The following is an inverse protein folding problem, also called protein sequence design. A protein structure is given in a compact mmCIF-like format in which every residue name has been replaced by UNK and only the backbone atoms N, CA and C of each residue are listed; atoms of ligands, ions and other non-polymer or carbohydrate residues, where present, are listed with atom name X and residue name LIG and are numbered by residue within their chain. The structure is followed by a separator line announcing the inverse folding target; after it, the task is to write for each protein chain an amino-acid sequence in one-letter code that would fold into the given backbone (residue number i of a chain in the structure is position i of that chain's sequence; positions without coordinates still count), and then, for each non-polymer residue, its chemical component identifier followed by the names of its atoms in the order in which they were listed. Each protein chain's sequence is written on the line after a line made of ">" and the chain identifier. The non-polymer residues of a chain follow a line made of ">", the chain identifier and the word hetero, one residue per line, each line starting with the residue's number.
data_IF_823024682862
#
_entry.id   IF_823024682862
#
_cell.length_a   1.000
_cell.length_b   1.000
_cell.length_c   1.000
_cell.angle_alpha   90.00
_cell.angle_beta   90.00
_cell.angle_gamma   90.00
#
_symmetry.space_group_name_H-M   'P 1'
#
loop_
_entity.id
_entity.type
_entity.pdbx_description
1 polymer ?
#
# COMPACT_ATOMS: atom_id res chain seq x y z
N UNK A 1 -12.99 -4.11 -9.38
CA UNK A 1 -12.87 -2.56 -8.83
C UNK A 1 -12.04 -2.06 -7.78
N UNK A 2 -11.01 -2.25 -7.70
CA UNK A 2 -9.62 -1.66 -6.59
C UNK A 2 -8.34 -1.64 -7.21
N UNK A 3 -8.45 -0.53 -7.65
CA UNK A 3 -6.76 -0.06 -7.89
C UNK A 3 -6.61 0.89 -8.63
N UNK A 4 -7.22 2.51 -8.85
CA UNK A 4 -7.10 3.42 -9.00
C UNK A 4 -6.13 4.68 -8.42
N UNK A 5 -6.04 4.68 -7.22
CA UNK A 5 -5.49 5.98 -6.22
C UNK A 5 -4.44 5.83 -5.86
N UNK A 6 -3.70 4.99 -6.21
CA UNK A 6 -1.77 4.87 -5.04
C UNK A 6 -0.69 5.51 -6.10
N UNK A 7 -0.85 5.90 -7.46
CA UNK A 7 -0.08 5.65 -8.59
C UNK A 7 0.48 7.04 -8.72
N UNK A 8 -0.60 8.21 -8.23
CA UNK A 8 -0.18 9.59 -8.98
C UNK A 8 0.69 10.19 -7.77
N UNK A 9 1.12 10.04 -6.86
CA UNK A 9 1.94 10.69 -5.53
C UNK A 9 3.06 10.46 -5.76
N UNK A 10 4.10 9.28 -6.46
CA UNK A 10 5.34 9.31 -6.74
C UNK A 10 5.81 10.24 -7.56
N UNK A 11 5.36 10.40 -8.84
CA UNK A 11 5.85 11.62 -9.85
C UNK A 11 6.02 12.71 -9.34
N UNK A 12 5.08 13.17 -8.42
CA UNK A 12 4.89 14.55 -7.90
C UNK A 12 6.08 14.54 -6.86
N UNK A 13 6.26 13.13 -6.05
CA UNK A 13 7.83 13.16 -5.03
C UNK A 13 8.98 13.43 -5.68
N UNK A 14 8.96 12.62 -6.86
CA UNK A 14 10.16 12.45 -7.73
C UNK A 14 10.73 13.96 -8.41
N UNK A 15 9.27 14.63 -8.75
CA UNK A 15 9.83 16.35 -9.32
C UNK A 15 10.03 17.10 -8.18
N UNK A 16 9.38 16.80 -6.80
CA UNK A 16 10.23 17.59 -5.89
C UNK A 16 11.36 17.29 -5.24
N UNK A 17 11.97 15.67 -5.31
CA UNK A 17 13.32 15.32 -5.34
C UNK A 17 14.64 15.73 -6.03
N UNK A 18 13.73 16.13 -7.51
CA UNK A 18 14.52 16.52 -8.46
C UNK A 18 14.66 17.99 -8.67
N UNK A 19 14.15 19.14 -8.38
CA UNK A 19 13.93 20.31 -7.80
C UNK A 19 14.91 20.69 -7.02
N UNK A 20 14.47 19.73 -6.00
CA UNK A 20 15.89 20.10 -4.67
C UNK A 20 16.91 19.92 -4.89
N UNK A 21 16.76 18.42 -5.25
CA UNK A 21 18.48 17.89 -6.12
C UNK A 21 19.38 18.97 -6.95
N UNK A 22 18.57 19.63 -7.90
CA UNK A 22 19.29 20.77 -9.03
C UNK A 22 20.02 22.16 -8.48
N UNK A 23 19.69 22.21 -7.23
CA UNK A 23 20.03 23.23 -6.36
C UNK A 23 21.53 22.32 -5.90
N UNK A 24 22.47 22.27 -6.64
CA UNK A 24 23.97 21.90 -6.25
C UNK A 24 24.74 22.97 -4.92
N UNK A 25 24.42 22.72 -3.45
CA UNK A 25 26.04 22.85 -2.80
C UNK A 25 25.45 22.06 -1.68
N UNK A 26 26.88 21.77 -1.04
CA UNK A 26 26.61 21.43 0.66
C UNK A 26 26.55 22.89 1.34
N UNK A 27 25.45 22.57 2.65
CA UNK A 27 25.75 23.50 3.75
C UNK A 27 26.93 23.73 4.33
N UNK A 28 27.68 25.03 3.61
CA UNK A 28 27.88 25.87 5.08
C UNK A 28 27.30 26.93 5.18
N UNK A 29 26.66 27.41 6.47
CA UNK A 29 26.49 28.41 6.98
C UNK A 29 27.04 29.71 6.37
N UNK A 30 25.88 30.53 5.84
CA UNK A 30 25.85 32.11 5.35
C UNK A 30 24.98 32.03 3.92
N UNK A 31 23.94 32.20 4.10
CA UNK A 31 23.14 33.00 2.75
C UNK A 31 24.14 34.08 2.31
N UNK A 32 24.80 33.97 1.56
CA UNK A 32 25.30 35.11 0.81
C UNK A 32 25.61 34.60 -0.15
N UNK A 33 25.08 34.69 -1.76
CA UNK A 33 25.20 34.46 -3.17
C UNK A 33 26.70 35.37 -3.32
N UNK A 34 27.69 34.42 -3.46
CA UNK A 34 28.97 35.43 -3.70
C UNK A 34 29.19 36.02 -4.93
N UNK A 35 28.63 36.98 -4.78
CA UNK A 35 28.94 37.72 -6.30
C UNK A 35 30.43 38.12 -5.90
N UNK A 36 31.31 38.29 -6.81
CA UNK A 36 32.90 38.31 -6.78
C UNK A 36 32.88 39.89 -6.90
N UNK A 37 32.27 40.52 -6.20
CA UNK A 37 32.82 41.74 -6.09
C UNK A 37 32.87 42.46 -4.46
N UNK A 38 32.78 41.81 -3.69
CA UNK A 38 33.00 41.89 -2.42
C UNK A 38 34.57 41.72 -2.30
N UNK A 39 35.49 43.14 -2.34
CA UNK A 39 36.73 43.51 -2.41
C UNK A 39 36.70 43.16 -0.78
N UNK A 40 37.58 42.13 -0.27
CA UNK A 40 37.95 41.80 1.15
C UNK A 40 38.63 43.43 1.55
N UNK A 41 38.21 44.68 1.68
CA UNK A 41 39.47 45.84 2.34
C UNK A 41 39.13 45.24 4.23
N UNK A 42 39.68 44.62 4.32
CA UNK A 42 40.50 44.90 6.32
C UNK A 42 40.21 45.93 6.97
N UNK A 43 39.06 46.38 7.00
CA UNK A 43 38.67 47.70 8.05
C UNK A 43 37.81 47.62 8.88
N UNK A 44 38.28 47.75 10.26
CA UNK A 44 36.93 47.62 11.01
C UNK A 44 35.94 49.01 11.33
N UNK A 45 34.72 48.71 10.03
CA UNK A 45 33.49 49.41 9.91
C UNK A 45 32.41 48.89 9.45
N UNK A 46 31.74 48.77 10.55
CA UNK A 46 29.98 48.34 10.51
C UNK A 46 29.48 48.89 9.01
N UNK A 47 29.94 48.02 8.53
CA UNK A 47 29.05 48.63 6.88
C UNK A 47 27.19 48.92 7.28
N UNK A 48 26.97 49.69 7.01
CA UNK A 48 25.89 50.46 7.46
C UNK A 48 24.91 49.22 6.12
N UNK A 49 24.35 47.98 6.70
CA UNK A 49 23.27 47.47 5.50
C UNK A 49 22.56 48.02 5.05
N UNK A 50 22.36 48.21 3.46
CA UNK A 50 21.43 48.84 2.66
C UNK A 50 20.10 48.16 3.32
N UNK A 51 18.77 48.53 3.78
CA UNK A 51 17.55 47.75 3.67
C UNK A 51 17.12 47.09 2.37
N UNK A 52 17.47 47.22 1.86
CA UNK A 52 17.13 46.08 0.79
C UNK A 52 17.66 44.84 1.12
N UNK A 53 19.22 44.79 0.83
CA UNK A 53 19.72 43.48 1.85
C UNK A 53 19.39 43.26 2.54
N UNK A 54 19.02 43.73 4.04
CA UNK A 54 18.50 43.25 5.63
C UNK A 54 17.03 42.59 4.48
N UNK A 55 16.12 42.72 3.62
CA UNK A 55 15.16 42.56 3.16
C UNK A 55 15.46 41.01 2.44
N UNK A 56 16.58 40.86 1.58
CA UNK A 56 16.98 39.85 0.76
C UNK A 56 17.47 38.89 2.01
N UNK A 57 18.35 39.10 2.61
CA UNK A 57 19.05 38.10 4.03
C UNK A 57 17.54 37.23 4.98
N UNK A 58 16.44 37.86 4.73
CA UNK A 58 15.64 37.96 5.66
C UNK A 58 14.49 36.65 4.95
N UNK A 59 14.51 37.01 3.66
CA UNK A 59 13.78 36.28 2.58
C UNK A 59 14.72 34.90 2.32
N UNK A 60 15.50 34.84 2.54
CA UNK A 60 16.71 34.07 1.36
C UNK A 60 17.07 32.99 2.93
N UNK A 61 16.66 33.35 4.24
CA UNK A 61 16.41 32.26 5.53
C UNK A 61 15.26 31.83 5.28
N UNK A 62 14.12 32.56 5.56
CA UNK A 62 12.89 31.92 5.21
C UNK A 62 12.56 30.59 4.02
N UNK A 63 13.39 31.15 2.53
CA UNK A 63 13.69 30.22 1.61
C UNK A 63 13.97 29.02 2.02
N UNK A 64 15.30 29.03 2.64
CA UNK A 64 16.37 27.64 3.15
C UNK A 64 15.80 27.15 3.53
N UNK A 65 14.97 28.17 4.83
CA UNK A 65 13.62 27.00 6.10
C UNK A 65 12.91 26.02 5.43
N UNK A 66 11.96 26.64 4.18
CA UNK A 66 11.15 25.98 3.73
C UNK A 66 11.68 24.93 2.69
N UNK A 67 12.77 24.97 1.70
CA UNK A 67 13.45 24.14 1.29
C UNK A 67 14.09 22.95 1.88
N UNK A 68 14.67 22.91 3.02
CA UNK A 68 15.25 22.25 4.40
C UNK A 68 13.94 21.20 4.86
N UNK A 69 12.52 22.39 4.96
CA UNK A 69 11.49 21.39 5.62
C UNK A 69 11.04 20.65 4.85
N UNK A 70 10.85 20.67 3.26
CA UNK A 70 10.34 19.85 2.54
C UNK A 70 11.22 18.98 2.15
N UNK A 71 12.55 18.93 2.11
CA UNK A 71 13.43 17.95 1.42
C UNK A 71 13.36 16.83 2.55
N UNK A 72 12.96 17.12 3.98
CA UNK A 72 13.00 16.22 4.86
C UNK A 72 11.61 15.27 5.11
N UNK A 73 10.50 16.01 4.65
CA UNK A 73 9.16 15.94 4.30
C UNK A 73 9.16 14.61 3.36
N UNK A 74 9.72 15.10 2.08
CA UNK A 74 9.68 13.83 1.27
C UNK A 74 10.61 13.16 1.23
N UNK A 75 12.16 13.19 1.79
CA UNK A 75 12.62 12.29 1.91
C UNK A 75 12.33 11.09 3.27
N UNK A 76 11.90 11.76 3.79
CA UNK A 76 10.96 10.39 5.35
C UNK A 76 9.37 10.00 4.54
N UNK A 77 9.07 10.53 3.71
CA UNK A 77 8.09 9.85 2.83
C UNK A 77 8.49 8.74 2.08
N UNK A 78 9.90 8.86 1.27
CA UNK A 78 10.17 8.09 0.24
C UNK A 78 10.84 6.67 1.24
N UNK A 79 11.51 6.77 2.32
CA UNK A 79 12.02 6.41 3.30
C UNK A 79 10.87 5.12 4.23
N UNK A 80 9.81 5.66 4.48
CA UNK A 80 8.64 5.29 4.83
C UNK A 80 8.04 4.14 3.52
N UNK A 81 8.03 4.05 2.53
CA UNK A 81 7.74 3.98 0.90
C UNK A 81 8.67 2.31 0.89
N UNK A 82 10.28 2.97 1.05
CA UNK A 82 11.15 1.65 0.86
C UNK A 82 10.70 0.64 1.88
N UNK A 83 10.88 0.96 3.35
CA UNK A 83 10.17 0.30 4.27
C UNK A 83 9.15 -1.07 4.27
N UNK A 84 7.85 -0.26 3.78
CA UNK A 84 6.62 -1.09 3.68
C UNK A 84 7.33 -2.18 2.29
N UNK A 85 7.61 -1.22 1.68
CA UNK A 85 8.06 -2.19 0.40
C UNK A 85 8.82 -3.65 0.65
N UNK A 86 9.90 -3.24 1.06
CA UNK A 86 10.72 -4.30 1.74
C UNK A 86 9.78 -4.83 2.44
N UNK A 87 8.84 -5.31 3.30
CA UNK A 87 7.94 -5.63 4.08
C UNK A 87 7.20 -6.63 3.87
N UNK A 88 5.90 -5.75 2.99
CA UNK A 88 4.88 -5.90 2.16
C UNK A 88 4.66 -6.43 0.83
N UNK A 89 4.52 -7.63 0.36
CA UNK A 89 4.34 -8.25 -0.92
C UNK A 89 2.42 -7.64 -1.37
N UNK A 90 2.24 -6.99 -2.08
CA UNK A 90 0.63 -6.92 -2.84
C UNK A 90 0.00 -7.73 -2.79
N UNK A 91 -1.17 -8.32 -2.42
CA UNK A 91 -1.84 -9.41 -3.13
C UNK A 91 -1.87 -9.68 -4.89
N UNK A 92 -1.93 -8.67 -5.20
CA UNK A 92 -2.04 -8.39 -6.69
C UNK A 92 -0.40 -8.82 -7.34
N UNK A 93 0.59 -8.84 -6.48
CA UNK A 93 1.93 -9.45 -6.88
C UNK A 93 2.10 -10.93 -6.39
N UNK A 94 1.55 -11.42 -5.58
CA UNK A 94 1.53 -12.71 -5.04
C UNK A 94 1.19 -13.91 -6.39
N UNK A 95 2.32 -14.97 -6.39
CA UNK A 95 1.25 -16.08 -7.23
C UNK A 95 0.20 -16.66 -7.08
N UNK A 96 -0.10 -16.99 -7.91
CA UNK A 96 -1.98 -17.62 -8.04
C UNK A 96 -2.15 -19.05 -6.92
N UNK A 97 -0.47 -19.80 -6.80
CA UNK A 97 -0.41 -21.12 -5.94
C UNK A 97 -0.46 -20.21 -4.40
N UNK A 98 0.16 -19.31 -4.26
CA UNK A 98 0.04 -18.96 -2.60
C UNK A 98 -1.49 -18.25 -2.49
N UNK A 99 -2.20 -17.99 -3.14
CA UNK A 99 -3.18 -17.40 -3.31
C UNK A 99 -3.85 -18.07 -2.67
N UNK A 100 -3.91 -19.65 -3.52
CA UNK A 100 -5.02 -20.40 -3.18
C UNK A 100 -4.46 -21.21 -1.94
N UNK A 101 -3.90 -21.41 -1.47
CA UNK A 101 -3.05 -21.95 -0.39
C UNK A 101 -3.83 -21.02 0.71
N UNK A 102 -3.93 -19.41 0.72
CA UNK A 102 -4.34 -19.21 1.90
C UNK A 102 -6.01 -18.97 1.65
N UNK A 103 -6.68 -19.25 0.50
CA UNK A 103 -8.19 -18.99 0.48
C UNK A 103 -8.48 -20.31 1.54
N UNK A 104 -9.19 -19.74 2.19
CA UNK A 104 -10.37 -20.67 3.11
C UNK A 104 -11.63 -20.69 2.32
N UNK A 105 -11.80 -22.11 2.25
CA UNK A 105 -12.90 -22.64 1.86
C UNK A 105 -14.16 -22.35 2.79
N UNK A 106 -15.47 -21.69 2.43
CA UNK A 106 -16.61 -22.31 3.85
C UNK A 106 -17.01 -22.89 3.32
N UNK A 107 -17.92 -24.12 4.34
CA UNK A 107 -18.49 -25.40 3.90
C UNK A 107 -20.20 -24.37 4.28
N UNK A 108 -20.80 -24.36 3.45
CA UNK A 108 -22.04 -23.64 3.75
C UNK A 108 -23.34 -24.80 3.84
N UNK A 109 -24.26 -25.04 4.10
CA UNK A 109 -25.37 -26.07 3.72
C UNK A 109 -25.96 -25.89 2.69
N UNK A 110 -25.64 -24.71 1.97
CA UNK A 110 -26.20 -25.03 0.51
C UNK A 110 -25.52 -25.26 -0.83
N UNK A 111 -24.59 -26.05 -0.58
CA UNK A 111 -23.36 -26.38 -1.32
C UNK A 111 -23.76 -27.86 -1.33
N UNK A 112 -24.31 -28.14 -0.55
CA UNK A 112 -24.37 -29.61 -0.62
C UNK A 112 -25.84 -30.55 -0.30
N UNK A 113 -26.61 -31.41 -0.57
CA UNK A 113 -27.33 -32.12 -0.52
C UNK A 113 -27.45 -33.04 0.50
N UNK A 114 -28.06 -33.18 1.87
CA UNK A 114 -28.35 -34.12 2.84
C UNK A 114 -28.78 -35.56 2.57
N UNK A 115 -28.19 -36.45 2.23
CA UNK A 115 -29.15 -37.64 2.37
C UNK A 115 -28.71 -38.69 3.76
N UNK A 116 -30.15 -39.04 4.26
CA UNK A 116 -29.84 -39.91 5.74
C UNK A 116 -29.95 -41.38 5.06
N UNK A 117 -28.95 -42.20 5.09
CA UNK A 117 -28.98 -43.48 4.77
C UNK A 117 -28.59 -44.39 6.10
N UNK A 118 -29.25 -45.72 6.77
CA UNK A 118 -29.03 -46.27 8.00
C UNK A 118 -28.60 -45.33 9.17
N UNK A 119 -29.20 -44.49 8.99
CA UNK A 119 -28.51 -43.22 10.47
C UNK A 119 -27.23 -42.48 10.33
N UNK A 120 -26.87 -42.57 8.82
CA UNK A 120 -25.65 -41.81 8.75
C UNK A 120 -25.72 -40.43 7.49
N UNK A 121 -25.61 -39.38 7.63
CA UNK A 121 -26.04 -37.85 6.87
C UNK A 121 -24.76 -38.33 6.05
N UNK A 122 -25.21 -38.34 4.55
CA UNK A 122 -24.10 -38.06 3.56
C UNK A 122 -24.41 -37.13 2.67
N UNK A 123 -23.04 -36.41 2.47
CA UNK A 123 -23.08 -35.07 1.73
C UNK A 123 -22.94 -35.32 0.45
N UNK A 124 -23.57 -34.78 -0.39
CA UNK A 124 -23.68 -35.06 -2.30
C UNK A 124 -23.45 -33.71 -2.56
N UNK A 125 -21.99 -33.11 -3.17
CA UNK A 125 -22.06 -31.95 -3.98
C UNK A 125 -22.50 -31.64 -4.91
N UNK A 126 -22.38 -32.40 -5.68
CA UNK A 126 -23.50 -32.93 -7.12
C UNK A 126 -24.49 -32.82 -7.23
N UNK A 127 -25.18 -31.51 -7.73
CA UNK A 127 -26.78 -31.81 -7.86
C UNK A 127 -27.26 -32.76 -9.18
N UNK A 128 -26.63 -33.16 -10.16
CA UNK A 128 -26.92 -33.83 -10.96
C UNK A 128 -26.75 -35.47 -10.39
N UNK A 129 -26.40 -35.38 -9.48
CA UNK A 129 -26.02 -36.68 -8.72
C UNK A 129 -26.79 -36.90 -7.58
N UNK A 130 -27.09 -35.81 -6.68
CA UNK A 130 -28.11 -35.48 -6.04
C UNK A 130 -29.56 -35.91 -6.52
N UNK A 131 -29.80 -35.45 -7.78
CA UNK A 131 -30.96 -35.57 -8.55
C UNK A 131 -31.17 -37.08 -9.19
N UNK A 132 -30.21 -37.67 -9.65
CA UNK A 132 -30.60 -38.65 -9.53
C UNK A 132 -30.67 -40.05 -8.56
N UNK A 133 -30.19 -39.89 -7.43
CA UNK A 133 -30.35 -40.53 -5.99
C UNK A 133 -31.88 -40.19 -6.04
N UNK A 134 -32.04 -38.82 -5.70
CA UNK A 134 -33.72 -38.69 -5.42
C UNK A 134 -34.64 -39.75 -6.23
N UNK A 135 -34.55 -39.40 -7.93
CA UNK A 135 -35.28 -40.20 -8.58
C UNK A 135 -35.04 -41.60 -8.42
N UNK A 136 -33.92 -42.21 -7.96
CA UNK A 136 -33.49 -44.17 -7.32
C UNK A 136 -34.38 -43.78 -6.51
N UNK A 137 -34.72 -43.22 -4.98
CA UNK A 137 -35.27 -43.50 -3.89
C UNK A 137 -36.75 -42.82 -4.35
N UNK A 138 -37.01 -42.60 -5.24
CA UNK A 138 -38.66 -42.44 -5.46
C UNK A 138 -38.88 -43.90 -5.98
N UNK A 139 -37.86 -44.11 -6.84
CA UNK A 139 -38.70 -45.51 -7.62
C UNK A 139 -38.57 -46.69 -6.95
N UNK A 140 -37.61 -47.02 -5.74
CA UNK A 140 -37.46 -47.75 -5.00
C UNK A 140 -39.18 -47.86 -4.01
N UNK A 141 -39.98 -49.33 -4.12
CA UNK A 141 -41.06 -49.70 -2.80
C UNK A 141 -40.30 -49.32 -1.56
N UNK A 142 -40.34 -48.60 -0.84
CA UNK A 142 -39.79 -48.75 1.03
C UNK A 142 -40.14 -50.34 1.48
N UNK A 143 -38.75 -50.85 1.33
CA UNK A 143 -39.37 -52.58 1.90
C UNK A 143 -38.69 -52.20 3.11
N UNK A 144 -40.39 -52.29 3.59
CA UNK A 144 -40.74 -52.28 5.26
C UNK A 144 -39.47 -53.13 5.81
N UNK A 145 -38.75 -52.50 6.77
CA UNK A 145 -38.00 -52.82 7.60
C UNK A 145 -38.86 -52.79 9.49
N UNK A 146 -39.70 -54.41 8.28
CA UNK A 146 -40.48 -54.88 9.77
C UNK A 146 -39.65 -56.37 9.47
N UNK A 147 -38.97 -56.99 10.73
CA UNK A 147 -38.68 -58.10 11.45
C UNK A 147 -37.66 -57.89 12.72
N UNK A 148 -37.96 -58.61 14.04
CA UNK A 148 -37.08 -58.95 15.01
C UNK A 148 -36.28 -57.98 15.31
N UNK A 149 -37.29 -57.64 16.57
CA UNK A 149 -37.47 -58.04 17.83
C UNK A 149 -38.43 -58.75 18.93
N UNK A 150 -37.60 -60.27 18.82
CA UNK A 150 -38.67 -61.03 19.80
C UNK A 150 -37.37 -60.75 21.13
#
# INVERSE_FOLDING_TARGET
>A
MFCAGFFHSGKILDFLSSQLNKSHLPFPIWCGKRENHFSRHSGKGVRLMKPSDFQKTVQCRFESCLKKVVRHVVKDYQQKLKRRQEKETLFCELPEIVVENLAVWDDYETDYTIFNVCGYDIRVYDDELAEALRKLQSAQPQRSTEKSRQ
#
